data_IF_066987695640
#
_entry.id   IF_066987695640
#
_cell.length_a   1.000
_cell.length_b   1.000
_cell.length_c   1.000
_cell.angle_alpha   90.00
_cell.angle_beta   90.00
_cell.angle_gamma   90.00
#
_symmetry.space_group_name_H-M   'P 1'
#
loop_
_entity.id
_entity.type
_entity.pdbx_description
1 polymer ?
#
# COMPACT_ATOMS: atom_id res chain seq x y z
N UNK A 1 18.79 -38.86 -12.65
CA UNK A 1 18.16 -38.28 -13.26
C UNK A 1 17.88 -36.99 -13.63
N UNK A 2 18.35 -35.98 -14.88
CA UNK A 2 17.75 -34.87 -15.18
C UNK A 2 16.67 -34.60 -16.03
N UNK A 3 15.61 -34.54 -15.60
CA UNK A 3 14.72 -34.07 -16.63
C UNK A 3 14.36 -32.41 -17.24
N UNK A 4 14.14 -32.47 -18.29
CA UNK A 4 14.02 -30.70 -18.60
C UNK A 4 12.60 -30.89 -19.58
N UNK A 5 12.37 -29.66 -19.25
CA UNK A 5 11.41 -29.35 -20.00
C UNK A 5 11.14 -28.07 -20.74
N UNK A 6 10.76 -28.43 -21.90
CA UNK A 6 10.55 -27.56 -22.63
C UNK A 6 9.26 -27.16 -23.50
N UNK A 7 8.99 -25.53 -23.13
CA UNK A 7 7.41 -25.17 -23.35
C UNK A 7 7.37 -24.59 -24.67
N UNK A 8 6.18 -25.61 -25.25
CA UNK A 8 5.84 -24.70 -26.53
C UNK A 8 4.63 -23.92 -26.42
N UNK A 9 5.45 -22.63 -26.92
CA UNK A 9 4.40 -21.13 -27.01
C UNK A 9 2.51 -21.86 -27.98
N UNK A 10 1.84 -21.79 -26.77
CA UNK A 10 0.33 -21.61 -27.55
C UNK A 10 -0.74 -22.77 -27.31
N UNK A 11 -0.87 -22.34 -26.18
CA UNK A 11 -1.82 -23.61 -25.08
C UNK A 11 -1.65 -24.81 -24.59
N UNK A 12 -1.04 -24.78 -23.01
CA UNK A 12 -1.35 -26.15 -22.69
C UNK A 12 -0.69 -27.36 -22.47
N UNK A 13 -0.05 -27.80 -23.74
CA UNK A 13 0.90 -29.05 -23.83
C UNK A 13 2.16 -28.90 -23.40
N UNK A 14 2.60 -29.52 -22.57
CA UNK A 14 3.56 -29.88 -22.21
C UNK A 14 4.71 -31.34 -22.93
N UNK A 15 6.00 -31.45 -23.06
CA UNK A 15 6.42 -32.43 -23.83
C UNK A 15 7.78 -32.50 -23.04
N UNK A 16 7.46 -33.67 -22.34
CA UNK A 16 8.57 -34.47 -21.20
C UNK A 16 9.25 -35.49 -21.86
N UNK A 17 10.61 -34.86 -21.95
CA UNK A 17 11.55 -35.64 -22.44
C UNK A 17 12.35 -36.70 -21.20
N UNK A 18 12.24 -38.12 -21.66
CA UNK A 18 12.75 -39.21 -20.55
C UNK A 18 13.72 -39.91 -21.37
N UNK A 19 15.12 -39.55 -21.13
CA UNK A 19 16.14 -40.67 -21.90
C UNK A 19 16.41 -41.74 -20.82
N UNK A 20 16.19 -43.27 -21.00
CA UNK A 20 16.05 -44.20 -20.19
C UNK A 20 17.06 -45.34 -21.15
N UNK A 21 18.56 -45.47 -20.88
CA UNK A 21 19.15 -47.18 -21.77
C UNK A 21 19.06 -46.86 -23.10
N UNK A 22 19.63 -45.37 -23.70
CA UNK A 22 19.98 -44.93 -24.84
C UNK A 22 18.50 -45.03 -25.81
N UNK A 23 17.31 -45.11 -25.39
CA UNK A 23 15.98 -44.91 -26.18
C UNK A 23 15.57 -43.71 -26.34
N UNK A 24 14.79 -42.68 -26.69
CA UNK A 24 13.96 -41.21 -26.44
C UNK A 24 12.30 -41.95 -26.64
N UNK A 25 11.80 -41.77 -25.22
CA UNK A 25 10.64 -41.66 -25.19
C UNK A 25 10.07 -40.28 -24.98
N UNK A 26 8.82 -39.75 -25.87
CA UNK A 26 8.67 -38.58 -26.28
C UNK A 26 6.98 -38.50 -25.76
N UNK A 27 7.02 -37.92 -24.35
CA UNK A 27 5.07 -38.47 -23.65
C UNK A 27 4.36 -36.86 -24.09
N UNK A 28 3.55 -36.74 -24.88
CA UNK A 28 2.52 -35.40 -24.52
C UNK A 28 1.35 -35.63 -23.66
N UNK A 29 1.59 -34.43 -23.08
CA UNK A 29 0.58 -34.45 -21.50
C UNK A 29 -0.28 -33.39 -22.74
N UNK A 30 -1.18 -33.24 -22.34
CA UNK A 30 -2.80 -32.87 -23.06
C UNK A 30 -3.63 -32.67 -21.70
N UNK A 31 -4.04 -31.19 -21.07
CA UNK A 31 -4.71 -31.31 -19.54
C UNK A 31 -6.05 -30.72 -20.57
N UNK A 32 -7.02 -31.08 -20.28
CA UNK A 32 -8.84 -31.22 -20.61
C UNK A 32 -9.39 -31.01 -19.04
N UNK A 33 -10.29 -30.51 -19.37
CA UNK A 33 -10.37 -29.64 -17.58
C UNK A 33 -11.48 -30.89 -16.85
N UNK A 34 -11.78 -31.90 -17.75
CA UNK A 34 -13.23 -32.91 -16.71
C UNK A 34 -12.77 -34.53 -17.06
N UNK A 35 -11.12 -34.78 -16.51
CA UNK A 35 -11.17 -36.04 -17.06
C UNK A 35 -9.49 -36.54 -16.35
N UNK A 36 -8.99 -38.32 -15.79
CA UNK A 36 -7.72 -38.32 -15.45
C UNK A 36 -6.71 -38.38 -16.62
N UNK A 37 -5.56 -37.78 -16.79
CA UNK A 37 -4.43 -37.92 -17.03
C UNK A 37 -4.08 -39.33 -17.82
N UNK A 38 -4.27 -39.43 -19.05
CA UNK A 38 -3.84 -40.47 -19.92
C UNK A 38 -2.95 -40.19 -20.46
N UNK A 39 -1.31 -40.92 -20.19
CA UNK A 39 -0.36 -40.94 -20.77
C UNK A 39 -0.09 -41.93 -22.06
N UNK A 40 -0.28 -41.39 -23.32
CA UNK A 40 0.19 -42.46 -24.32
C UNK A 40 1.60 -42.41 -24.65
N UNK A 41 2.58 -43.28 -24.94
CA UNK A 41 4.10 -43.51 -25.64
C UNK A 41 3.83 -43.89 -27.09
N UNK A 42 4.06 -43.09 -27.56
CA UNK A 42 4.54 -43.45 -29.39
C UNK A 42 5.60 -43.90 -29.43
N UNK A 43 5.94 -45.28 -30.25
CA UNK A 43 7.50 -46.00 -30.66
C UNK A 43 7.76 -44.95 -32.06
N UNK A 44 8.89 -45.07 -32.43
CA UNK A 44 9.77 -44.22 -33.52
C UNK A 44 9.13 -44.67 -35.30
N UNK A 45 8.78 -46.00 -35.34
CA UNK A 45 7.76 -46.37 -36.32
C UNK A 45 6.58 -45.97 -36.44
N UNK A 46 5.65 -45.87 -35.16
CA UNK A 46 4.47 -45.22 -35.51
C UNK A 46 4.49 -43.60 -35.88
N UNK A 47 5.66 -42.92 -36.49
CA UNK A 47 5.93 -41.65 -36.16
C UNK A 47 6.20 -41.19 -38.11
N UNK A 48 6.65 -42.31 -38.92
CA UNK A 48 6.68 -42.63 -39.99
C UNK A 48 5.51 -43.07 -40.95
N UNK A 49 4.72 -43.25 -40.65
CA UNK A 49 3.37 -43.62 -41.29
C UNK A 49 1.81 -42.45 -40.84
N UNK A 50 2.25 -41.40 -40.03
CA UNK A 50 1.68 -40.08 -40.08
C UNK A 50 1.59 -38.89 -40.85
N UNK A 51 3.08 -39.36 -41.46
CA UNK A 51 3.19 -38.00 -42.69
C UNK A 51 2.59 -38.23 -44.47
N UNK A 52 2.39 -39.16 -43.98
CA UNK A 52 1.67 -40.06 -45.84
C UNK A 52 0.03 -39.86 -45.88
N UNK A 53 -1.15 -39.26 -45.12
CA UNK A 53 -1.99 -39.09 -45.00
C UNK A 53 -2.50 -37.98 -44.74
N UNK A 54 -2.35 -36.83 -45.21
CA UNK A 54 -3.03 -35.74 -44.98
C UNK A 54 -3.70 -35.10 -45.54
N UNK A 55 -4.49 -35.49 -45.84
CA UNK A 55 -6.21 -35.08 -46.67
C UNK A 55 -6.43 -33.84 -46.54
N UNK A 56 -6.44 -32.54 -47.18
CA UNK A 56 -6.52 -31.02 -46.89
C UNK A 56 -7.73 -31.14 -47.04
N UNK A 57 -8.51 -30.93 -45.58
CA UNK A 57 -10.01 -30.40 -45.88
C UNK A 57 -9.71 -28.76 -45.25
N UNK A 58 -10.15 -27.85 -46.67
CA UNK A 58 -10.19 -26.35 -46.16
C UNK A 58 -11.56 -26.32 -45.73
N UNK A 59 -11.33 -25.72 -44.41
CA UNK A 59 -12.76 -25.38 -43.75
C UNK A 59 -12.12 -23.94 -44.06
N UNK A 60 -12.92 -22.86 -44.33
CA UNK A 60 -12.87 -21.52 -44.13
C UNK A 60 -12.96 -21.20 -42.50
N UNK A 61 -12.04 -21.23 -41.94
CA UNK A 61 -11.81 -20.71 -40.69
C UNK A 61 -12.25 -19.13 -40.48
N UNK A 62 -13.59 -18.97 -40.44
CA UNK A 62 -14.11 -17.67 -39.85
C UNK A 62 -12.71 -17.19 -38.71
N UNK A 63 -12.05 -16.38 -38.81
CA UNK A 63 -10.95 -15.55 -37.68
C UNK A 63 -12.01 -14.52 -37.39
N UNK A 64 -12.55 -14.94 -36.28
CA UNK A 64 -13.61 -13.65 -35.74
C UNK A 64 -12.19 -13.28 -34.96
N UNK A 65 -11.39 -11.83 -35.56
CA UNK A 65 -11.09 -11.39 -34.37
C UNK A 65 -11.48 -11.38 -32.83
N UNK A 66 -11.69 -12.09 -31.91
CA UNK A 66 -11.50 -12.10 -30.83
C UNK A 66 -10.40 -11.03 -30.21
N UNK A 67 -11.09 -9.77 -29.99
CA UNK A 67 -9.68 -8.57 -29.55
C UNK A 67 -9.91 -9.45 -27.82
N UNK A 68 -8.78 -10.05 -27.67
CA UNK A 68 -8.53 -10.17 -26.49
C UNK A 68 -8.05 -8.55 -25.44
N UNK A 69 -9.27 -8.71 -24.61
CA UNK A 69 -8.92 -7.28 -23.78
C UNK A 69 -7.37 -7.07 -23.51
N UNK A 70 -6.92 -5.82 -24.20
CA UNK A 70 -5.27 -5.68 -23.89
C UNK A 70 -5.64 -5.81 -22.59
N UNK A 71 -4.30 -6.17 -21.71
CA UNK A 71 -4.20 -6.08 -20.51
C UNK A 71 -4.02 -4.88 -20.01
N UNK A 72 -4.67 -3.93 -19.08
CA UNK A 72 -5.12 -2.58 -19.01
C UNK A 72 -4.20 -2.45 -18.17
N UNK A 73 -3.18 -1.98 -18.52
CA UNK A 73 -1.76 -1.39 -17.14
C UNK A 73 -2.07 -0.60 -16.65
N UNK A 74 -2.79 -0.40 -15.41
CA UNK A 74 -3.35 0.28 -14.44
C UNK A 74 -1.78 1.71 -14.72
N UNK A 75 -2.27 2.85 -14.78
CA UNK A 75 -1.20 3.71 -15.02
C UNK A 75 -1.71 4.83 -13.60
N UNK A 76 -0.73 5.36 -12.64
CA UNK A 76 -0.39 6.19 -12.32
C UNK A 76 -0.27 7.62 -12.51
N UNK A 77 -1.32 8.58 -12.88
CA UNK A 77 -1.37 9.81 -13.31
C UNK A 77 -0.77 10.84 -11.48
N UNK A 78 0.19 11.25 -11.94
CA UNK A 78 0.38 12.35 -10.80
C UNK A 78 0.20 14.04 -11.29
N UNK A 79 -0.45 14.71 -10.18
CA UNK A 79 -0.72 16.02 -10.67
C UNK A 79 -1.36 16.58 -9.31
N UNK A 80 -1.68 17.72 -9.25
CA UNK A 80 -1.88 18.82 -8.23
C UNK A 80 -3.27 19.12 -8.03
N UNK A 81 -3.58 19.29 -6.83
CA UNK A 81 -5.41 19.42 -6.69
C UNK A 81 -5.30 20.92 -5.35
N UNK A 82 -6.04 21.86 -5.80
CA UNK A 82 -5.84 23.26 -4.87
C UNK A 82 -7.25 22.93 -4.14
N UNK A 83 -7.10 22.61 -2.70
CA UNK A 83 -8.15 22.48 -1.68
C UNK A 83 -8.85 23.85 -1.48
N UNK A 84 -7.95 24.62 -1.02
CA UNK A 84 -7.94 26.13 -0.52
C UNK A 84 -6.95 26.60 -0.97
N UNK A 85 -6.88 28.36 -0.82
CA UNK A 85 -5.73 29.02 -1.39
C UNK A 85 -4.33 28.80 -0.81
N UNK A 86 -4.31 28.65 0.49
CA UNK A 86 -3.38 28.35 1.06
C UNK A 86 -2.57 26.20 0.94
N UNK A 87 -4.06 25.93 0.60
CA UNK A 87 -3.27 24.44 0.22
C UNK A 87 -3.35 23.49 -0.84
N UNK A 88 -2.61 23.69 -1.88
CA UNK A 88 -2.47 22.84 -3.08
C UNK A 88 -1.93 21.41 -2.35
N UNK A 89 -2.76 19.85 -2.75
CA UNK A 89 -1.76 19.02 -2.49
C UNK A 89 -1.07 18.27 -3.81
N UNK A 90 -0.17 17.55 -3.79
CA UNK A 90 0.32 16.75 -5.19
C UNK A 90 -0.59 15.58 -4.55
N UNK A 91 -1.04 14.54 -5.80
CA UNK A 91 -1.98 13.47 -5.63
C UNK A 91 -1.11 12.54 -7.21
N UNK A 92 -2.33 11.55 -6.43
CA UNK A 92 -1.27 10.60 -7.73
C UNK A 92 -2.69 9.58 -7.53
N UNK A 93 -3.58 9.09 -8.88
CA UNK A 93 -4.45 8.52 -8.75
C UNK A 93 -4.58 7.63 -9.74
N UNK A 94 -4.93 6.14 -9.80
CA UNK A 94 -4.94 4.99 -10.55
C UNK A 94 -6.34 4.77 -10.60
N UNK A 95 -7.00 5.39 -11.96
CA UNK A 95 -8.33 5.15 -12.74
C UNK A 95 -8.55 4.13 -13.12
N UNK A 96 -9.81 3.69 -12.81
CA UNK A 96 -10.18 2.24 -12.91
C UNK A 96 -11.61 2.65 -13.61
N UNK A 97 -12.10 2.38 -14.93
CA UNK A 97 -13.76 2.45 -15.37
C UNK A 97 -14.51 1.54 -14.71
N UNK A 98 -14.72 0.96 -14.36
CA UNK A 98 -15.28 0.30 -13.41
C UNK A 98 -14.85 -0.29 -11.81
N UNK A 99 -14.36 -0.03 -10.66
CA UNK A 99 -14.53 -0.11 -10.00
C UNK A 99 -14.81 -0.66 -9.01
N UNK A 100 -14.60 -1.67 -8.14
CA UNK A 100 -15.43 -2.99 -7.38
C UNK A 100 -15.27 -1.75 -6.16
N UNK A 101 -14.44 -0.50 -5.77
CA UNK A 101 -14.22 0.31 -4.70
C UNK A 101 -13.48 1.37 -5.04
N UNK A 102 -12.81 2.14 -3.84
CA UNK A 102 -12.28 3.25 -3.71
C UNK A 102 -11.22 3.08 -2.75
N UNK A 103 -9.92 2.52 -3.02
CA UNK A 103 -9.39 2.95 -1.55
C UNK A 103 -8.03 4.12 -2.25
N UNK A 104 -8.00 4.99 -0.59
CA UNK A 104 -7.51 6.39 -0.56
C UNK A 104 -6.14 6.00 0.77
N UNK A 105 -4.71 6.20 0.25
CA UNK A 105 -3.99 5.81 1.12
C UNK A 105 -3.23 6.97 1.71
N UNK A 106 -2.96 7.10 2.74
CA UNK A 106 -2.37 8.38 3.86
C UNK A 106 -1.21 7.67 4.30
N UNK A 107 0.07 8.58 3.90
CA UNK A 107 1.42 8.50 3.85
C UNK A 107 1.84 9.25 5.59
N UNK A 108 2.46 7.88 5.77
CA UNK A 108 3.49 8.41 7.02
C UNK A 108 5.15 9.64 6.65
N UNK A 109 5.75 9.60 8.29
CA UNK A 109 6.76 10.12 8.00
C UNK A 109 7.82 9.10 7.71
N UNK A 110 9.24 9.41 6.80
CA UNK A 110 9.49 10.53 6.06
C UNK A 110 8.78 9.74 4.63
N UNK A 111 7.59 9.72 4.49
CA UNK A 111 7.21 9.11 2.89
C UNK A 111 6.43 10.33 2.27
N UNK A 112 6.54 9.80 1.10
CA UNK A 112 5.84 11.04 -0.15
C UNK A 112 4.25 9.68 -0.67
N UNK A 113 3.75 10.48 -1.51
CA UNK A 113 2.68 9.30 -2.52
C UNK A 113 3.13 8.20 -2.99
N UNK A 114 4.52 8.16 -3.22
CA UNK A 114 5.67 7.07 -3.66
C UNK A 114 5.66 6.09 -2.60
N UNK A 115 5.00 5.87 -1.14
CA UNK A 115 5.29 4.66 -1.03
C UNK A 115 3.95 3.87 -1.35
N UNK A 116 2.94 4.16 -2.18
CA UNK A 116 1.91 3.36 -2.35
C UNK A 116 2.25 3.05 -3.76
N UNK A 117 2.66 4.06 -4.75
CA UNK A 117 3.19 3.14 -6.06
C UNK A 117 2.52 2.42 -6.57
N UNK A 118 3.78 1.43 -6.09
CA UNK A 118 3.78 -0.11 -6.53
C UNK A 118 2.42 -0.77 -6.15
N UNK A 119 1.62 -0.54 -4.97
CA UNK A 119 0.71 -1.17 -4.55
C UNK A 119 -0.78 -0.60 -5.57
N UNK A 120 -0.86 0.91 -5.60
CA UNK A 120 -1.50 1.39 -6.32
C UNK A 120 -1.57 1.02 -7.62
N UNK A 121 -0.40 0.54 -8.63
CA UNK A 121 -0.75 0.00 -9.63
C UNK A 121 -1.25 -1.57 -9.76
N UNK A 122 -0.94 -2.43 -8.65
CA UNK A 122 -1.20 -3.65 -8.67
C UNK A 122 -3.06 -3.38 -8.15
N UNK A 123 -3.44 -2.70 -7.46
CA UNK A 123 -4.75 -2.25 -6.88
C UNK A 123 -5.53 -1.85 -7.70
N UNK A 124 -5.36 -1.24 -8.87
CA UNK A 124 -5.58 -0.59 -9.67
C UNK A 124 -6.67 -1.08 -11.13
N UNK A 125 -6.50 -2.85 -10.83
CA UNK A 125 -7.11 -3.65 -11.89
C UNK A 125 -8.39 -3.90 -11.61
N UNK A 126 -8.49 -3.66 -9.95
CA UNK A 126 -10.07 -3.77 -9.33
C UNK A 126 -10.94 -2.13 -9.09
N UNK A 127 -9.49 -0.91 -8.45
CA UNK A 127 -10.17 -0.54 -7.59
C UNK A 127 -9.71 1.24 -8.34
N UNK A 128 -10.46 1.66 -8.15
CA UNK A 128 -9.86 3.16 -8.20
C UNK A 128 -8.85 3.24 -7.34
N UNK A 129 -7.86 3.82 -7.14
CA UNK A 129 -6.88 4.39 -6.55
C UNK A 129 -6.16 5.75 -5.87
N UNK A 130 -6.14 5.98 -4.85
CA UNK A 130 -5.81 7.79 -4.62
C UNK A 130 -4.92 7.44 -4.02
N UNK A 131 -4.08 8.68 -3.57
CA UNK A 131 -2.78 9.03 -2.28
C UNK A 131 -2.45 10.42 -2.92
N UNK A 132 -2.37 10.80 -1.60
CA UNK A 132 -1.86 12.79 -1.33
C UNK A 132 -0.45 12.70 -0.80
N UNK A 133 0.42 13.68 -0.65
CA UNK A 133 1.31 13.62 -0.08
C UNK A 133 0.34 15.06 0.63
N UNK A 134 0.72 14.88 2.45
CA UNK A 134 0.16 15.76 3.22
C UNK A 134 1.04 17.08 3.03
N UNK A 135 -0.34 18.52 3.44
CA UNK A 135 0.65 19.60 3.41
C UNK A 135 2.11 19.58 4.77
N UNK A 136 3.00 20.07 4.20
CA UNK A 136 4.33 19.78 4.95
C UNK A 136 5.28 18.90 3.96
N UNK A 137 4.89 17.77 3.56
CA UNK A 137 5.40 16.78 3.30
C UNK A 137 5.29 16.97 1.05
N UNK A 138 6.46 15.81 1.25
CA UNK A 138 6.44 15.56 -0.13
C UNK A 138 6.09 16.82 -1.19
N UNK A 139 6.04 16.91 -2.07
CA UNK A 139 5.35 18.14 -2.90
C UNK A 139 4.22 19.32 -3.05
N UNK A 140 3.65 18.84 -2.12
CA UNK A 140 2.39 19.72 -1.26
C UNK A 140 2.71 20.96 -0.68
N UNK A 141 1.77 21.98 -0.66
CA UNK A 141 2.17 22.89 -0.12
C UNK A 141 2.79 23.01 1.34
N UNK A 142 3.37 24.17 1.84
CA UNK A 142 3.57 24.03 3.34
C UNK A 142 3.17 25.59 3.63
N UNK A 143 1.85 26.02 3.94
CA UNK A 143 1.69 27.18 4.15
C UNK A 143 2.23 27.63 5.71
N UNK A 144 2.32 28.86 6.14
CA UNK A 144 2.78 29.29 7.32
C UNK A 144 2.11 28.79 8.52
N UNK A 145 2.66 28.65 9.25
CA UNK A 145 1.90 27.75 11.12
C UNK A 145 0.85 28.96 11.47
N UNK A 146 0.78 29.93 11.11
CA UNK A 146 -0.38 31.01 11.37
C UNK A 146 -1.61 30.89 10.80
N UNK A 147 -1.64 30.04 9.24
CA UNK A 147 -2.54 29.84 8.42
C UNK A 147 -3.32 28.00 8.20
N UNK A 148 -1.91 27.75 8.87
CA UNK A 148 -2.13 25.90 9.42
C UNK A 148 -1.21 25.29 10.32
N UNK A 149 -1.82 24.86 11.18
CA UNK A 149 -1.35 24.42 12.63
C UNK A 149 -0.25 22.99 12.49
N UNK A 150 -0.81 22.38 11.65
CA UNK A 150 -0.07 21.09 11.14
C UNK A 150 -0.73 20.13 12.34
N UNK A 151 -1.83 20.16 12.94
CA UNK A 151 -2.29 19.43 14.18
C UNK A 151 -2.77 18.25 13.33
N UNK A 152 -2.86 17.28 13.65
CA UNK A 152 -3.84 15.86 13.34
C UNK A 152 -4.98 16.63 13.07
N UNK A 153 -5.77 17.31 14.11
CA UNK A 153 -7.29 17.86 13.35
C UNK A 153 -7.45 18.49 12.13
N UNK A 154 -6.48 19.34 11.99
CA UNK A 154 -6.30 20.23 10.69
C UNK A 154 -5.97 19.39 9.96
N UNK A 155 -5.37 18.25 9.70
CA UNK A 155 -5.08 17.26 8.56
C UNK A 155 -6.42 16.08 7.95
N UNK A 156 -7.55 16.00 9.32
CA UNK A 156 -8.48 15.60 9.08
C UNK A 156 -9.49 16.66 8.30
N UNK A 157 -9.66 17.84 8.43
CA UNK A 157 -10.06 18.37 7.63
C UNK A 157 -9.90 18.85 6.28
N UNK A 158 -8.24 18.63 5.86
CA UNK A 158 -7.54 18.49 4.88
C UNK A 158 -8.31 17.19 3.91
N UNK A 159 -8.40 16.10 5.08
CA UNK A 159 -8.48 14.96 4.50
C UNK A 159 -9.90 14.93 3.94
N UNK A 160 -10.80 15.85 4.74
CA UNK A 160 -12.40 15.86 4.53
C UNK A 160 -12.61 16.85 2.80
N UNK A 161 -11.59 17.82 3.05
CA UNK A 161 -11.77 18.61 1.78
C UNK A 161 -11.23 17.71 0.57
N UNK A 162 -10.30 17.06 0.80
CA UNK A 162 -9.63 16.19 -0.51
C UNK A 162 -10.90 15.36 -1.01
N UNK A 163 -11.79 14.42 -0.03
CA UNK A 163 -12.29 13.44 -0.52
C UNK A 163 -13.83 14.39 -1.15
N UNK A 164 -14.21 15.49 -0.71
CA UNK A 164 -15.47 16.19 -1.19
C UNK A 164 -14.80 17.22 -3.08
N UNK A 165 -13.92 17.52 -3.05
CA UNK A 165 -13.09 17.86 -3.60
C UNK A 165 -12.30 16.87 -5.13
N UNK A 166 -11.92 15.86 -4.72
CA UNK A 166 -12.21 14.68 -5.73
C UNK A 166 -13.52 13.95 -6.04
N UNK A 167 -14.66 14.30 -5.48
CA UNK A 167 -15.58 13.80 -5.97
C UNK A 167 -15.59 11.89 -5.83
N UNK A 168 -14.68 11.75 -4.19
CA UNK A 168 -14.75 10.38 -4.34
C UNK A 168 -16.05 9.71 -3.55
N UNK A 169 -16.70 8.64 -3.76
CA UNK A 169 -17.80 8.07 -3.70
C UNK A 169 -17.96 6.89 -2.28
N UNK A 170 -18.10 8.30 -1.22
CA UNK A 170 -17.65 7.98 0.06
C UNK A 170 -18.37 6.79 0.75
N UNK A 171 -19.70 6.26 -0.14
CA UNK A 171 -20.07 4.31 0.59
C UNK A 171 -19.01 3.37 -0.23
N UNK A 172 -18.14 3.78 -1.15
CA UNK A 172 -17.12 3.00 -1.58
C UNK A 172 -15.81 2.91 -1.39
N UNK A 173 -15.34 3.92 -0.24
CA UNK A 173 -14.25 4.22 0.07
C UNK A 173 -13.94 3.32 1.48
N UNK A 174 -12.46 2.99 0.94
CA UNK A 174 -11.66 2.41 1.92
C UNK A 174 -10.49 3.31 2.59
N UNK A 175 -10.42 3.86 3.47
CA UNK A 175 -8.43 4.51 3.78
C UNK A 175 -7.99 3.58 4.51
N UNK A 176 -6.88 3.41 3.59
CA UNK A 176 -5.63 3.11 4.52
C UNK A 176 -4.43 3.64 4.79
N UNK A 177 -4.20 3.98 6.23
CA UNK A 177 -3.53 4.65 6.65
C UNK A 177 -2.38 4.58 7.78
N UNK A 178 -1.30 4.74 7.57
CA UNK A 178 -0.13 4.70 9.00
C UNK A 178 0.20 5.66 8.93
N UNK A 179 0.93 5.60 10.65
CA UNK A 179 1.54 6.45 11.15
C UNK A 179 0.89 7.89 11.11
N UNK A 180 1.61 9.46 10.71
CA UNK A 180 1.02 10.77 10.69
C UNK A 180 -0.86 10.42 10.42
N UNK A 181 -0.99 9.91 8.78
CA UNK A 181 -2.31 9.65 8.07
C UNK A 181 -3.18 9.00 9.13
N UNK A 182 -2.65 8.15 9.90
CA UNK A 182 -4.34 7.39 11.03
C UNK A 182 -4.84 8.09 12.06
N UNK A 183 -3.78 9.01 12.80
CA UNK A 183 -5.39 9.52 13.71
C UNK A 183 -5.72 10.55 13.13
N UNK A 184 -5.28 11.34 11.86
CA UNK A 184 -6.35 12.13 11.19
C UNK A 184 -7.83 11.80 10.49
N UNK A 185 -7.58 10.14 10.41
CA UNK A 185 -8.34 9.01 9.43
C UNK A 185 -9.55 9.09 10.78
N UNK A 186 -9.18 8.81 11.91
CA UNK A 186 -9.55 8.48 12.95
C UNK A 186 -10.61 9.76 13.49
N UNK A 187 -10.30 10.82 13.34
CA UNK A 187 -10.70 11.87 13.94
C UNK A 187 -11.74 12.72 12.70
N UNK A 188 -11.80 12.38 11.29
CA UNK A 188 -12.94 12.53 10.40
C UNK A 188 -13.63 11.34 10.77
N UNK A 189 -13.43 10.28 11.33
CA UNK A 189 -14.60 9.46 11.38
C UNK A 189 -15.38 9.91 12.77
N UNK A 190 -14.60 10.38 13.55
CA UNK A 190 -15.32 11.03 14.48
C UNK A 190 -16.78 11.61 14.54
N UNK A 191 -16.16 12.80 13.51
CA UNK A 191 -16.92 14.32 13.05
C UNK A 191 -18.17 13.60 12.15
N UNK A 192 -17.64 12.68 11.60
CA UNK A 192 -18.64 12.52 10.41
C UNK A 192 -18.39 11.00 10.17
N UNK A 193 -19.03 9.61 10.64
CA UNK A 193 -19.14 8.37 10.28
C UNK A 193 -19.64 7.87 8.90
N UNK A 194 -20.27 9.00 8.37
CA UNK A 194 -20.47 8.72 6.69
C UNK A 194 -19.75 8.75 5.89
N UNK A 195 -18.08 9.81 5.60
CA UNK A 195 -17.60 10.43 5.05
C UNK A 195 -16.73 9.14 4.90
N UNK A 196 -16.67 7.69 5.60
CA UNK A 196 -15.81 6.91 4.65
C UNK A 196 -16.49 5.34 5.03
N UNK A 197 -16.48 4.76 4.25
CA UNK A 197 -17.17 3.17 3.89
C UNK A 197 -16.36 2.68 5.03
N UNK A 198 -15.20 1.99 4.83
CA UNK A 198 -14.28 1.77 6.09
C UNK A 198 -12.62 2.17 6.65
N UNK A 199 -11.95 2.09 7.20
CA UNK A 199 -10.55 2.47 7.76
C UNK A 199 -9.73 1.32 8.25
N UNK A 200 -8.75 1.61 7.32
CA UNK A 200 -7.93 0.51 8.23
C UNK A 200 -6.54 1.42 8.65
N UNK A 201 -6.35 1.22 9.65
CA UNK A 201 -5.00 1.87 10.47
C UNK A 201 -3.95 0.81 11.45
N UNK A 202 -2.90 1.67 11.40
CA UNK A 202 -1.43 0.38 11.88
C UNK A 202 -0.52 1.71 11.88
N UNK A 203 0.46 1.04 12.57
CA UNK A 203 1.87 1.68 13.09
C UNK A 203 1.66 2.85 13.46
N UNK A 204 0.95 3.25 14.56
CA UNK A 204 0.44 4.98 14.54
C UNK A 204 0.22 4.60 16.40
N UNK A 205 0.52 6.02 17.07
CA UNK A 205 0.01 6.40 18.28
C UNK A 205 -1.12 7.03 18.53
N UNK A 206 -2.58 6.34 18.75
CA UNK A 206 -4.02 6.53 19.07
C UNK A 206 -3.62 7.06 19.93
N UNK A 207 -3.15 6.94 21.04
CA UNK A 207 -2.80 6.77 23.02
C UNK A 207 -1.55 7.74 23.41
N UNK A 208 -2.12 8.54 24.04
CA UNK A 208 -0.80 9.28 24.83
C UNK A 208 -0.06 8.34 25.46
N UNK A 209 0.76 7.01 25.51
CA UNK A 209 1.58 5.92 26.39
C UNK A 209 3.28 6.30 25.78
N UNK A 210 3.67 6.76 26.55
CA UNK A 210 5.21 7.15 26.83
C UNK A 210 5.79 5.73 26.46
N UNK A 211 4.84 4.64 27.39
CA UNK A 211 5.73 3.19 27.24
C UNK A 211 6.00 2.50 26.04
N UNK A 212 5.14 3.10 25.07
CA UNK A 212 4.78 2.30 23.54
C UNK A 212 5.48 3.24 22.33
N UNK A 213 6.04 4.40 23.05
CA UNK A 213 6.89 5.32 22.07
C UNK A 213 8.00 5.19 21.86
N UNK A 214 8.69 5.53 21.21
CA UNK A 214 10.12 5.43 21.03
C UNK A 214 10.97 7.06 21.03
N UNK A 215 11.40 7.10 21.92
CA UNK A 215 12.35 8.03 23.10
C UNK A 215 12.25 9.47 22.10
N UNK A 216 12.87 9.50 21.01
CA UNK A 216 12.40 10.47 20.37
C UNK A 216 11.16 11.40 19.60
N UNK A 217 9.87 10.61 19.39
CA UNK A 217 8.92 10.67 19.18
C UNK A 217 8.13 11.52 20.76
N UNK A 218 8.49 10.83 21.80
CA UNK A 218 8.41 11.43 23.51
C UNK A 218 8.90 13.00 23.27
N UNK A 219 10.34 13.16 23.07
CA UNK A 219 11.09 14.29 22.99
C UNK A 219 9.92 15.39 22.07
N UNK A 220 9.54 15.14 20.53
CA UNK A 220 8.42 16.37 19.96
C UNK A 220 7.68 16.41 20.82
N UNK A 221 7.29 15.98 21.78
CA UNK A 221 5.61 16.69 22.66
C UNK A 221 5.86 18.03 23.48
N UNK A 222 7.27 18.06 23.60
CA UNK A 222 7.28 19.56 24.67
C UNK A 222 8.40 19.69 24.67
N UNK A 223 8.94 21.56 24.63
CA UNK A 223 10.02 21.98 24.63
C UNK A 223 10.41 21.58 26.17
N UNK A 224 12.26 21.40 26.60
CA UNK A 224 13.02 22.41 24.76
C UNK A 224 13.45 21.29 24.08
N UNK A 225 13.22 19.52 24.42
CA UNK A 225 13.49 18.42 23.98
C UNK A 225 12.91 18.44 22.81
N UNK A 226 11.63 19.08 22.09
CA UNK A 226 11.63 19.15 20.88
C UNK A 226 11.82 20.24 19.91
N UNK A 227 12.47 21.30 20.14
CA UNK A 227 13.16 22.08 19.26
C UNK A 227 14.13 21.34 19.39
N UNK A 228 14.96 20.39 20.30
CA UNK A 228 16.75 19.75 19.59
C UNK A 228 16.09 18.51 18.66
N UNK A 229 14.78 17.62 18.78
CA UNK A 229 14.84 16.91 17.94
C UNK A 229 14.34 17.15 16.68
N UNK A 230 13.77 18.49 16.59
CA UNK A 230 13.55 19.37 15.44
C UNK A 230 14.72 19.35 14.33
N UNK A 231 15.51 19.89 15.39
CA UNK A 231 17.40 20.77 14.89
C UNK A 231 17.99 19.17 14.35
N UNK A 232 18.04 18.28 15.50
CA UNK A 232 18.36 17.04 14.96
C UNK A 232 18.08 16.57 13.52
N UNK A 233 16.33 16.19 13.31
CA UNK A 233 16.32 15.66 12.07
C UNK A 233 16.84 16.14 10.97
N UNK A 234 16.29 18.01 11.22
CA UNK A 234 16.67 18.55 9.98
C UNK A 234 18.29 18.00 9.70
N UNK A 235 19.17 18.21 10.41
CA UNK A 235 20.92 18.41 10.23
C UNK A 235 20.98 16.31 10.18
N UNK A 236 19.97 15.61 10.35
CA UNK A 236 20.64 14.35 9.75
C UNK A 236 19.42 13.57 8.70
N UNK A 237 18.86 14.62 7.71
CA UNK A 237 18.12 14.30 6.57
C UNK A 237 18.36 12.98 5.81
N UNK A 238 19.55 12.76 5.48
CA UNK A 238 20.28 12.04 4.56
C UNK A 238 20.05 10.51 5.28
N UNK A 239 20.30 10.23 6.46
CA UNK A 239 20.47 9.07 7.76
C UNK A 239 19.22 8.73 7.89
N UNK A 240 18.24 9.82 7.75
CA UNK A 240 16.92 9.21 8.17
C UNK A 240 16.21 8.83 7.00
N UNK A 241 16.09 9.34 5.65
CA UNK A 241 15.88 9.09 4.37
C UNK A 241 16.22 7.40 4.13
N UNK A 242 17.69 6.98 4.56
CA UNK A 242 18.37 6.10 4.27
C UNK A 242 17.99 4.71 5.59
N UNK A 243 17.84 4.86 6.48
CA UNK A 243 17.84 4.30 7.33
C UNK A 243 15.93 4.27 8.13
N UNK A 244 15.45 4.90 7.67
CA UNK A 244 14.11 4.94 9.00
C UNK A 244 13.18 3.81 8.70
N UNK A 245 13.34 2.93 7.47
CA UNK A 245 12.32 1.72 7.38
C UNK A 245 12.92 0.88 7.52
N UNK A 246 14.05 0.97 8.50
CA UNK A 246 14.92 -0.46 8.80
C UNK A 246 15.16 -0.71 10.00
N UNK A 247 14.85 0.49 10.67
CA UNK A 247 14.84 0.54 12.07
C UNK A 247 14.35 -0.35 12.82
N UNK A 248 14.88 -1.29 13.83
CA UNK A 248 14.71 -2.36 14.52
C UNK A 248 14.78 -3.93 14.12
N UNK A 249 14.46 -3.82 12.41
CA UNK A 249 14.93 -4.63 12.22
C UNK A 249 16.45 -5.35 12.06
N UNK A 250 16.20 -6.82 12.23
CA UNK A 250 17.18 -8.19 11.84
C UNK A 250 17.85 -7.63 10.57
N UNK A 251 19.00 -7.90 10.34
CA UNK A 251 19.94 -7.44 8.93
C UNK A 251 19.10 -8.27 7.78
N UNK A 252 18.84 -9.73 8.08
CA UNK A 252 17.98 -10.56 7.10
C UNK A 252 16.69 -10.40 7.13
N UNK A 253 16.08 -9.44 7.94
CA UNK A 253 14.55 -9.03 8.08
C UNK A 253 14.56 -7.19 7.11
N UNK A 254 15.93 -6.74 7.03
CA UNK A 254 15.79 -5.14 6.27
C UNK A 254 15.61 -5.28 4.90
N UNK A 255 15.19 -4.32 3.96
CA UNK A 255 14.84 -4.03 2.63
C UNK A 255 15.01 -2.97 2.22
N UNK A 256 14.87 -2.61 0.80
CA UNK A 256 15.02 -1.80 0.62
C UNK A 256 14.21 -1.27 -0.39
N UNK A 257 13.86 0.36 -0.67
CA UNK A 257 12.84 1.01 -1.26
C UNK A 257 13.53 1.49 -2.24
N UNK A 258 12.53 1.32 -3.63
CA UNK A 258 12.59 1.81 -4.52
C UNK A 258 13.86 2.83 -4.59
N UNK A 259 15.05 3.34 -5.96
CA UNK A 259 15.45 4.51 -6.04
C UNK A 259 14.42 5.97 -6.06
N UNK A 260 13.58 5.69 -7.14
CA UNK A 260 12.59 6.15 -7.68
C UNK A 260 11.87 7.16 -6.32
N UNK A 261 11.34 5.64 -5.19
CA UNK A 261 11.18 6.43 -3.91
C UNK A 261 11.86 7.64 -3.15
N UNK A 262 12.94 6.99 -2.83
CA UNK A 262 14.20 7.75 -2.18
C UNK A 262 14.13 9.02 -2.74
N UNK A 263 14.53 9.29 -4.24
CA UNK A 263 14.66 10.83 -5.15
C UNK A 263 13.56 11.25 -4.63
N UNK A 264 12.54 11.07 -4.42
CA UNK A 264 11.39 11.82 -4.39
C UNK A 264 11.12 12.05 -3.47
N UNK A 265 11.52 11.51 -2.27
CA UNK A 265 11.77 11.75 -0.48
C UNK A 265 12.31 12.78 -0.50
N UNK A 266 13.86 12.66 -1.12
CA UNK A 266 14.88 13.62 -1.01
C UNK A 266 14.35 14.84 -1.82
N UNK A 267 13.55 15.25 -2.97
CA UNK A 267 13.11 15.99 -3.37
C UNK A 267 12.20 16.62 -2.92
N UNK A 268 11.24 15.87 -1.70
CA UNK A 268 9.55 16.56 -1.04
C UNK A 268 10.76 16.68 -0.05
N UNK A 269 11.45 16.79 1.12
CA UNK A 269 12.30 17.24 2.14
C UNK A 269 11.87 18.41 2.62
N UNK A 270 12.14 19.57 1.46
CA UNK A 270 12.24 20.67 1.53
C UNK A 270 11.76 21.85 0.46
N UNK A 271 10.90 21.96 0.64
CA UNK A 271 10.64 23.68 -0.10
C UNK A 271 9.90 24.43 0.46
N UNK A 272 9.98 26.00 -0.08
CA UNK A 272 9.44 27.30 0.78
C UNK A 272 9.28 27.37 1.91
N UNK A 273 10.51 27.25 2.42
CA UNK A 273 11.39 27.59 3.85
C UNK A 273 11.18 25.95 4.75
N UNK A 274 10.21 25.44 4.53
CA UNK A 274 9.84 24.48 5.38
C UNK A 274 10.27 23.19 5.28
N UNK A 275 11.03 22.34 6.45
CA UNK A 275 11.22 20.81 6.08
C UNK A 275 9.91 19.91 6.46
N UNK A 276 9.79 18.40 5.25
CA UNK A 276 9.03 17.92 6.60
C UNK A 276 9.49 17.31 8.26
N UNK A 277 10.50 17.00 8.29
CA UNK A 277 10.70 17.07 9.96
C UNK A 277 10.00 18.63 10.51
N UNK A 278 9.64 19.49 10.02
CA UNK A 278 9.25 20.88 10.58
C UNK A 278 7.66 20.82 10.34
N UNK A 279 7.11 19.87 9.77
CA UNK A 279 5.99 19.99 9.57
C UNK A 279 5.93 18.82 11.10
N UNK A 280 6.37 17.81 10.91
CA UNK A 280 6.20 16.75 11.89
C UNK A 280 6.51 17.16 13.23
N UNK A 281 7.11 18.17 13.56
CA UNK A 281 7.48 19.02 14.75
C UNK A 281 5.84 19.83 15.03
N UNK A 282 5.51 20.31 14.07
CA UNK A 282 4.75 21.15 14.07
C UNK A 282 3.17 20.13 14.59
N UNK A 283 3.01 18.90 13.90
CA UNK A 283 1.97 17.65 14.14
C UNK A 283 2.23 17.50 15.74
N UNK A 284 3.61 17.09 15.91
CA UNK A 284 3.37 16.79 17.33
C UNK A 284 3.49 17.95 18.37
N UNK A 285 3.51 18.99 17.98
CA UNK A 285 2.98 20.04 19.23
C UNK A 285 1.52 20.08 19.44
N UNK A 286 0.99 19.80 18.62
CA UNK A 286 -0.62 19.41 18.75
C UNK A 286 -0.92 18.18 19.35
N UNK A 287 0.15 17.00 19.41
CA UNK A 287 0.01 15.37 19.15
C UNK A 287 -1.13 14.74 20.18
N UNK A 288 -0.35 15.35 21.41
CA UNK A 288 -1.30 14.71 22.89
C UNK A 288 -2.67 15.18 23.04
N UNK A 289 -3.23 16.30 23.02
CA UNK A 289 -3.99 17.49 22.80
C UNK A 289 -5.14 15.82 21.83
N UNK A 290 -4.92 16.10 20.45
CA UNK A 290 -5.54 15.47 19.33
C UNK A 290 -5.78 13.58 19.82
N UNK A 291 -4.73 13.03 20.49
CA UNK A 291 -4.74 12.12 21.21
C UNK A 291 -6.10 11.53 22.53
N UNK A 292 -5.94 12.82 23.21
CA UNK A 292 -6.88 12.41 24.22
C UNK A 292 -8.45 13.14 24.02
N UNK A 293 -8.47 13.65 23.07
CA UNK A 293 -9.64 13.90 22.19
C UNK A 293 -10.19 12.51 21.54
N UNK A 294 -9.25 11.80 20.43
CA UNK A 294 -9.94 10.40 20.05
C UNK A 294 -9.94 9.37 21.37
N UNK A 295 -9.33 9.46 22.03
CA UNK A 295 -9.18 8.44 23.43
C UNK A 295 -10.62 8.48 24.32
N UNK A 296 -11.43 10.37 24.64
CA UNK A 296 -12.08 10.22 24.92
C UNK A 296 -13.16 10.59 24.24
N UNK A 297 -13.15 10.24 23.08
CA UNK A 297 -14.75 10.17 22.69
C UNK A 297 -14.58 8.96 21.80
N UNK A 298 -13.66 8.06 21.91
CA UNK A 298 -13.72 6.26 21.18
C UNK A 298 -15.31 5.75 20.95
N UNK A 299 -16.01 6.00 22.00
CA UNK A 299 -17.49 5.46 22.16
C UNK A 299 -18.06 6.12 20.82
N UNK A 300 -17.46 6.98 20.35
CA UNK A 300 -18.58 7.57 19.25
C UNK A 300 -18.32 7.16 17.74
N UNK A 301 -17.03 6.47 17.46
CA UNK A 301 -16.48 5.97 16.62
C UNK A 301 -17.31 4.88 15.70
N UNK A 302 -18.06 5.14 14.89
CA UNK A 302 -18.83 4.13 14.13
C UNK A 302 -18.61 3.86 13.44
N UNK A 303 -17.67 4.57 12.23
CA UNK A 303 -17.05 3.51 11.08
C UNK A 303 -16.69 2.35 11.74
N UNK A 304 -16.59 1.69 10.35
CA UNK A 304 -16.03 0.53 10.56
C UNK A 304 -14.29 0.51 10.69
N UNK A 305 -13.62 -0.04 11.58
CA UNK A 305 -12.24 -0.03 11.56
C UNK A 305 -11.61 -1.13 11.38
N UNK A 306 -10.20 -1.56 11.00
CA UNK A 306 -9.56 -2.11 11.00
C UNK A 306 -8.19 -1.64 11.83
N UNK A 307 -7.24 -2.47 12.23
CA UNK A 307 -6.43 -2.24 12.85
C UNK A 307 -5.61 -3.45 12.68
N UNK A 308 -3.96 -3.09 11.77
CA UNK A 308 -2.94 -4.06 11.46
C UNK A 308 -1.82 -3.15 12.41
N UNK A 309 -0.81 -4.28 12.63
CA UNK A 309 0.26 -3.30 13.01
C UNK A 309 1.81 -4.46 12.58
N UNK A 310 2.61 -4.05 12.79
CA UNK A 310 4.08 -4.52 12.58
C UNK A 310 4.54 -4.87 13.91
N UNK A 311 4.67 -6.60 13.99
CA UNK A 311 5.12 -7.22 15.49
C UNK A 311 6.77 -6.25 15.77
N UNK A 312 7.56 -5.93 15.06
CA UNK A 312 8.78 -5.46 15.17
C UNK A 312 9.04 -4.09 14.99
N UNK A 313 7.37 -3.19 14.98
CA UNK A 313 7.60 -1.85 15.52
C UNK A 313 8.06 -0.97 16.21
N UNK A 314 9.41 -0.63 15.32
CA UNK A 314 10.36 0.07 16.50
C UNK A 314 10.15 1.48 17.62
N UNK A 315 9.45 2.03 16.33
CA UNK A 315 8.84 3.79 16.91
C UNK A 315 7.53 3.79 17.72
N UNK A 316 6.62 2.58 17.09
CA UNK A 316 5.51 2.39 18.15
C UNK A 316 5.39 1.00 18.44
N UNK A 317 5.57 0.96 19.68
CA UNK A 317 5.45 -0.79 19.76
C UNK A 317 4.24 -1.26 20.06
N UNK A 318 4.01 -2.68 19.50
CA UNK A 318 2.51 -3.51 18.81
C UNK A 318 1.71 -3.20 20.41
N UNK A 319 2.37 -2.85 21.76
CA UNK A 319 2.04 -3.00 22.92
C UNK A 319 0.43 -1.69 22.69
N UNK A 320 0.71 -0.63 21.60
CA UNK A 320 -0.12 0.45 21.44
C UNK A 320 -1.13 -0.03 20.82
N UNK A 321 -1.24 -0.62 19.69
CA UNK A 321 -2.08 -1.56 19.01
C UNK A 321 -2.78 -2.06 19.46
N UNK A 322 -2.28 -3.42 20.35
CA UNK A 322 -3.22 -4.11 21.07
C UNK A 322 -4.35 -3.25 21.98
N UNK A 323 -3.42 -3.03 22.91
CA UNK A 323 -4.40 -1.92 23.56
C UNK A 323 -5.49 -0.47 22.97
N UNK A 324 -5.54 -0.05 21.98
CA UNK A 324 -6.59 0.54 21.47
C UNK A 324 -7.30 -0.59 20.69
N UNK A 325 -7.00 -1.76 19.67
CA UNK A 325 -8.12 -2.56 19.00
C UNK A 325 -8.83 -3.16 20.57
N UNK A 326 -8.26 -3.47 21.54
CA UNK A 326 -9.25 -3.76 22.94
C UNK A 326 -9.99 -2.69 23.28
N UNK A 327 -9.80 -1.66 23.57
CA UNK A 327 -10.42 -0.10 23.79
C UNK A 327 -11.76 -0.04 23.00
N UNK A 328 -11.15 0.08 21.78
CA UNK A 328 -12.25 0.27 21.01
C UNK A 328 -13.39 -1.21 20.37
N UNK A 329 -12.95 -2.05 20.70
CA UNK A 329 -13.19 -3.28 20.42
C UNK A 329 -13.21 -3.14 18.94
N UNK A 330 -12.39 -3.85 18.57
CA UNK A 330 -11.99 -3.88 16.78
C UNK A 330 -11.23 -5.27 16.83
N UNK A 331 -10.68 -5.50 15.25
CA UNK A 331 -10.15 -6.45 15.12
C UNK A 331 -8.61 -5.94 14.84
N UNK A 332 -7.47 -6.61 15.28
CA UNK A 332 -6.31 -6.53 14.93
C UNK A 332 -5.90 -7.39 14.34
N UNK A 333 -4.86 -7.25 13.28
CA UNK A 333 -3.91 -7.97 12.66
C UNK A 333 -2.47 -7.76 13.02
N UNK A 334 -2.05 -8.47 13.94
CA UNK A 334 0.06 -8.91 13.90
C UNK A 334 0.27 -8.79 13.09
N UNK A 335 1.27 -8.53 12.00
CA UNK A 335 2.01 -8.72 11.28
C UNK A 335 3.79 -9.46 11.94
N UNK A 336 3.86 -10.55 11.69
CA UNK A 336 4.69 -11.44 12.23
C UNK A 336 6.68 -10.51 11.69
N UNK A 337 7.15 -10.47 12.36
CA UNK A 337 8.72 -10.20 11.54
C UNK A 337 8.81 -8.63 10.75
N UNK A 338 7.38 -8.22 10.66
CA UNK A 338 7.15 -6.74 9.74
C UNK A 338 7.64 -5.76 10.87
N UNK A 339 8.46 -4.61 10.75
CA UNK A 339 8.56 -2.70 11.37
C UNK A 339 7.71 -2.35 10.93
N UNK A 340 8.13 -0.85 11.26
CA UNK A 340 7.24 -0.18 11.24
C UNK A 340 6.14 0.45 9.78
N UNK A 341 6.20 -0.01 8.74
CA UNK A 341 5.93 -0.13 7.43
C UNK A 341 5.46 -1.21 6.70
N UNK A 342 4.59 -1.76 7.06
CA UNK A 342 4.43 -3.09 6.74
C UNK A 342 3.97 -3.08 5.11
N UNK A 343 3.69 -1.62 4.48
CA UNK A 343 3.17 -1.20 2.95
C UNK A 343 4.32 -1.74 2.20
N UNK A 344 5.60 -1.36 2.83
CA UNK A 344 6.82 -0.88 2.18
C UNK A 344 7.41 -2.92 2.36
N UNK A 345 7.79 -3.18 3.40
CA UNK A 345 8.03 -4.35 3.72
C UNK A 345 7.32 -5.47 3.13
N UNK A 346 5.61 -5.51 3.40
CA UNK A 346 5.18 -6.65 2.59
C UNK A 346 4.12 -6.15 2.53
N UNK A 347 4.40 -5.39 0.94
CA UNK A 347 3.36 -4.70 0.01
C UNK A 347 1.79 -6.32 -0.39
N UNK A 348 2.61 -7.45 -0.87
CA UNK A 348 1.74 -8.42 -1.01
C UNK A 348 0.80 -9.04 0.24
N UNK A 349 1.19 -8.54 1.64
CA UNK A 349 -0.29 -8.68 2.54
C UNK A 349 -1.22 -7.06 2.91
N UNK A 350 -0.42 -6.04 2.69
CA UNK A 350 -1.07 -5.23 2.38
C UNK A 350 -1.99 -5.07 1.34
N UNK A 351 -2.11 -5.91 0.38
CA UNK A 351 -2.75 -5.63 -0.67
C UNK A 351 -4.11 -6.64 -0.83
N UNK A 352 -3.54 -8.19 0.48
CA UNK A 352 -4.66 -8.98 0.41
C UNK A 352 -5.28 -8.44 1.78
N UNK A 353 -4.87 -7.66 2.27
CA UNK A 353 -5.97 -7.02 3.44
C UNK A 353 -6.95 -5.92 2.84
N UNK A 354 -6.63 -5.48 2.16
CA UNK A 354 -7.25 -4.60 1.30
C UNK A 354 -8.60 -5.24 0.24
N UNK A 355 -8.11 -6.33 -0.57
CA UNK A 355 -9.11 -7.39 -1.14
C UNK A 355 -9.85 -8.12 0.01
N UNK A 356 -9.10 -8.22 1.37
CA UNK A 356 -10.51 -8.97 2.27
C UNK A 356 -11.46 -8.67 2.75
N UNK A 357 -11.43 -6.81 2.96
CA UNK A 357 -11.74 -5.78 3.59
C UNK A 357 -13.07 -5.58 2.50
N UNK A 358 -12.94 -5.96 1.11
CA UNK A 358 -13.94 -5.38 0.22
C UNK A 358 -14.88 -6.89 -0.07
N UNK A 359 -14.28 -7.41 -0.25
CA UNK A 359 -14.60 -8.98 -0.07
C UNK A 359 -15.77 -9.24 1.09
N UNK A 360 -15.55 -8.94 2.42
CA UNK A 360 -16.20 -8.90 3.68
C UNK A 360 -17.65 -8.00 3.51
N UNK A 361 -17.78 -6.83 2.25
CA UNK A 361 -18.39 -6.39 2.46
C UNK A 361 -19.91 -6.75 1.36
#
# INVERSE_FOLDING_TARGET
MRSQRHELTGRGAFVIEHVVEGVIRIGLLVETALNPIRITYMSKSSMQKLFATTLVFTFPILIGCAQYPREQTSKAEIGFIELTPDITLRRMIVRNSRPKGIVLFLHGFPETIYAWKEISLILGRDYEVHAFDWPGYGLSSRPPVERFSYAPKDYADVLKEYIAKSGIDTSKLLIYATDVGALPSLLLALEDSNLVGEIIVGDFAPFNRPQYMHENLQSLKSRPSSDQTRAHMNKNRDEILENAFRRGLAKDEQFDVSQEFKDDMFRGWSHNNMSSADAFYHYYSHFTRDQDYLEFNLEKLKTPVKVIWGEKDFYIKKGMGIEFAKKANIELSIFPKIGHYPHLQSPRQTIEEIHATFNNR
#
